data_IF_747858095890
#
_entry.id   IF_747858095890
#
_cell.length_a   1.000
_cell.length_b   1.000
_cell.length_c   1.000
_cell.angle_alpha   90.00
_cell.angle_beta   90.00
_cell.angle_gamma   90.00
#
_symmetry.space_group_name_H-M   'P 1'
#
loop_
_entity.id
_entity.type
_entity.pdbx_description
1 polymer ?
#
# COMPACT_ATOMS: atom_id res chain seq x y z
N UNK A 1 12.72 48.68 -68.05
CA UNK A 1 13.32 48.14 -66.04
C UNK A 1 11.89 47.79 -65.41
N UNK A 2 12.55 46.84 -65.11
CA UNK A 2 11.41 46.01 -64.16
C UNK A 2 11.69 46.53 -62.82
N UNK A 3 10.32 46.73 -62.78
CA UNK A 3 10.28 47.26 -60.45
C UNK A 3 9.30 45.51 -60.19
N UNK A 4 9.98 45.44 -59.34
CA UNK A 4 9.47 44.14 -58.53
C UNK A 4 9.07 44.92 -56.92
N UNK A 5 7.61 44.38 -56.54
CA UNK A 5 7.29 45.19 -55.05
C UNK A 5 6.64 43.71 -54.04
N UNK A 6 6.80 42.91 -53.49
CA UNK A 6 6.42 41.80 -52.97
C UNK A 6 5.43 42.58 -51.43
N UNK A 7 4.40 42.42 -51.26
CA UNK A 7 4.00 42.09 -49.57
C UNK A 7 3.03 40.84 -49.56
N UNK A 8 2.84 39.91 -48.44
CA UNK A 8 3.29 40.38 -47.22
C UNK A 8 2.41 38.70 -46.81
N UNK A 9 3.30 38.02 -45.83
CA UNK A 9 2.44 37.20 -45.45
C UNK A 9 1.56 37.51 -44.41
N UNK A 10 0.12 37.35 -44.09
CA UNK A 10 -0.43 37.33 -42.94
C UNK A 10 -0.72 36.02 -42.26
N UNK A 11 0.22 36.12 -40.77
CA UNK A 11 -0.31 34.54 -40.36
C UNK A 11 -1.00 34.82 -39.17
N UNK A 12 -2.58 34.50 -39.23
CA UNK A 12 -3.18 34.49 -37.89
C UNK A 12 -3.24 33.63 -37.24
N UNK A 13 -2.73 33.75 -35.93
CA UNK A 13 -3.12 32.83 -34.80
C UNK A 13 -3.76 33.77 -34.00
N UNK A 14 -5.01 33.62 -33.80
CA UNK A 14 -6.22 33.72 -33.09
C UNK A 14 -6.51 32.99 -31.73
N UNK A 15 -5.94 32.70 -30.88
CA UNK A 15 -6.15 32.61 -29.35
C UNK A 15 -7.68 31.84 -29.29
N UNK A 16 -7.48 30.71 -28.51
CA UNK A 16 -8.81 29.90 -27.61
C UNK A 16 -8.37 29.54 -26.23
N UNK A 17 -9.31 29.90 -25.66
CA UNK A 17 -9.74 30.03 -24.15
C UNK A 17 -9.31 28.41 -23.73
N UNK A 18 -8.48 28.24 -22.52
CA UNK A 18 -8.39 26.93 -21.51
C UNK A 18 -9.56 27.17 -20.75
N UNK A 19 -10.49 26.12 -20.86
CA UNK A 19 -11.69 26.17 -20.36
C UNK A 19 -11.51 25.89 -18.99
N UNK A 20 -11.59 26.71 -17.31
CA UNK A 20 -11.12 26.24 -16.28
C UNK A 20 -12.00 24.67 -15.98
N UNK A 21 -10.96 23.85 -15.70
CA UNK A 21 -11.61 22.63 -15.24
C UNK A 21 -12.30 22.53 -13.58
N UNK A 22 -13.35 22.86 -13.28
CA UNK A 22 -13.46 23.00 -11.77
C UNK A 22 -13.47 21.60 -11.45
N UNK A 23 -12.19 20.53 -11.15
CA UNK A 23 -12.46 19.53 -10.24
C UNK A 23 -12.96 19.62 -8.90
N UNK A 24 -14.14 19.47 -9.05
CA UNK A 24 -14.93 18.88 -8.00
C UNK A 24 -14.51 17.41 -6.88
N UNK A 25 -13.99 18.07 -6.06
CA UNK A 25 -13.38 17.11 -4.91
C UNK A 25 -14.76 15.93 -4.43
N UNK A 26 -14.20 15.05 -4.79
CA UNK A 26 -15.01 14.28 -4.54
C UNK A 26 -14.63 13.06 -3.06
N UNK A 27 -15.14 13.73 -2.04
CA UNK A 27 -15.32 13.67 -0.21
C UNK A 27 -15.29 11.74 -0.32
N UNK A 28 -14.42 11.36 -0.57
CA UNK A 28 -14.12 10.03 0.26
C UNK A 28 -14.49 9.71 1.56
N UNK A 29 -15.89 9.25 1.60
CA UNK A 29 -16.21 8.72 2.53
C UNK A 29 -15.18 7.73 3.41
N UNK A 30 -14.21 7.85 4.37
CA UNK A 30 -13.52 7.51 5.46
C UNK A 30 -14.51 6.29 5.84
N UNK A 31 -14.92 5.39 5.82
CA UNK A 31 -15.69 4.13 6.55
C UNK A 31 -14.65 3.85 7.43
N UNK A 32 -15.35 4.20 7.95
CA UNK A 32 -14.27 4.19 9.73
C UNK A 32 -14.52 3.28 10.27
N UNK A 33 -14.17 1.41 10.25
CA UNK A 33 -14.83 0.68 10.81
C UNK A 33 -14.12 0.79 12.13
N UNK A 34 -15.10 -0.16 12.99
CA UNK A 34 -14.64 0.48 14.97
C UNK A 34 -13.44 -0.45 14.99
N UNK A 35 -12.65 -0.07 15.91
CA UNK A 35 -11.41 -0.11 16.45
C UNK A 35 -11.62 -1.57 16.67
N UNK A 36 -10.87 -2.80 16.53
CA UNK A 36 -11.00 -4.21 17.07
C UNK A 36 -9.79 -4.25 17.42
N UNK A 37 -9.28 -4.85 18.53
CA UNK A 37 -8.00 -5.13 19.33
C UNK A 37 -7.99 -6.58 19.66
N UNK A 38 -7.30 -7.29 18.49
CA UNK A 38 -6.54 -8.71 18.53
C UNK A 38 -5.72 -8.83 19.19
N UNK A 39 -5.35 -9.49 20.72
CA UNK A 39 -4.10 -9.90 21.43
C UNK A 39 -4.17 -11.10 21.50
N UNK A 40 -2.72 -11.25 21.58
CA UNK A 40 -2.45 -12.63 21.66
C UNK A 40 -2.87 -13.50 23.38
N UNK A 41 -3.03 -12.51 24.18
CA UNK A 41 -3.61 -12.59 25.70
C UNK A 41 -5.26 -12.95 25.72
N UNK A 42 -5.67 -12.24 24.84
CA UNK A 42 -7.56 -12.02 24.49
C UNK A 42 -8.01 -11.35 26.15
N UNK A 43 -6.65 -10.81 26.45
CA UNK A 43 -6.90 -9.21 27.57
C UNK A 43 -6.54 -8.27 26.88
N UNK A 44 -7.41 -6.87 26.81
CA UNK A 44 -6.64 -6.11 26.52
C UNK A 44 -5.53 -4.76 28.02
N UNK A 45 -4.65 -4.68 27.78
CA UNK A 45 -3.35 -4.42 28.46
C UNK A 45 -2.59 -3.95 27.55
N UNK A 46 -1.74 -3.02 28.35
CA UNK A 46 -0.59 -2.17 27.65
C UNK A 46 0.34 -3.54 27.54
N UNK A 47 1.21 -2.85 25.99
CA UNK A 47 1.68 -4.19 25.23
C UNK A 47 3.06 -4.21 26.19
N UNK A 48 3.52 -3.48 26.84
CA UNK A 48 4.94 -3.23 27.88
C UNK A 48 4.67 -4.22 28.81
N UNK A 49 3.63 -4.96 29.19
CA UNK A 49 3.16 -5.43 30.13
C UNK A 49 2.95 -6.94 29.82
N UNK A 50 2.78 -7.53 28.77
CA UNK A 50 2.50 -8.56 28.02
C UNK A 50 4.07 -9.39 28.03
N UNK A 51 4.03 -10.42 28.56
CA UNK A 51 5.10 -11.79 28.63
C UNK A 51 5.55 -12.30 27.72
N UNK A 52 5.29 -11.44 25.93
CA UNK A 52 5.16 -12.28 24.92
C UNK A 52 5.50 -11.37 23.64
N UNK A 53 6.44 -11.52 22.85
CA UNK A 53 7.31 -10.28 21.75
C UNK A 53 5.69 -10.35 20.87
N UNK A 54 5.37 -8.99 20.91
CA UNK A 54 4.23 -8.59 20.24
C UNK A 54 4.74 -7.41 19.40
N UNK A 55 4.92 -7.44 17.32
CA UNK A 55 5.31 -6.57 17.02
C UNK A 55 3.89 -5.79 16.01
N UNK A 56 3.50 -4.58 15.95
CA UNK A 56 2.67 -4.02 15.31
C UNK A 56 2.89 -3.36 13.88
N UNK A 57 2.26 -3.59 12.56
CA UNK A 57 2.80 -2.86 11.39
C UNK A 57 1.24 -1.97 11.35
N UNK A 58 1.94 -0.62 11.01
CA UNK A 58 0.57 0.36 11.28
C UNK A 58 0.57 0.58 9.39
N UNK A 59 -0.83 1.08 9.74
CA UNK A 59 -1.86 1.54 8.19
C UNK A 59 -0.35 2.32 7.59
N UNK A 60 0.31 3.08 8.21
CA UNK A 60 1.35 4.50 7.45
C UNK A 60 2.76 3.30 7.20
N UNK A 61 2.68 2.10 8.23
CA UNK A 61 4.49 1.30 7.92
C UNK A 61 4.07 0.46 6.68
N UNK A 62 2.65 0.30 6.68
CA UNK A 62 2.37 -0.49 4.87
C UNK A 62 2.29 0.42 4.09
N UNK A 63 1.81 1.39 3.53
CA UNK A 63 1.94 2.88 2.98
C UNK A 63 3.25 2.50 2.56
N UNK A 64 4.08 3.05 3.74
CA UNK A 64 6.07 3.33 3.13
C UNK A 64 6.78 2.45 3.00
N UNK A 65 6.29 1.18 3.13
CA UNK A 65 7.36 -0.08 2.64
C UNK A 65 6.77 -0.46 0.91
N UNK A 66 5.43 0.04 0.75
CA UNK A 66 5.26 -0.50 -0.56
C UNK A 66 5.01 -1.89 -0.53
N UNK A 67 4.59 -2.90 0.22
CA UNK A 67 4.18 -3.93 -0.03
C UNK A 67 2.63 -4.29 -0.62
N UNK A 68 2.87 -5.03 -1.47
CA UNK A 68 1.36 -5.64 -2.35
C UNK A 68 0.67 -6.69 -1.54
N UNK A 69 1.24 -7.25 -0.19
CA UNK A 69 0.88 -8.28 0.48
C UNK A 69 1.09 -8.20 2.15
N UNK A 70 0.56 -9.13 2.81
CA UNK A 70 0.26 -9.08 4.19
C UNK A 70 2.12 -9.71 4.46
N UNK A 71 2.53 -10.82 3.75
CA UNK A 71 3.53 -11.39 3.75
C UNK A 71 4.42 -10.59 3.29
N UNK A 72 4.59 -9.63 2.28
CA UNK A 72 5.55 -8.79 1.72
C UNK A 72 5.66 -7.70 2.98
N UNK A 73 4.49 -7.28 3.39
CA UNK A 73 4.70 -6.48 4.58
C UNK A 73 5.86 -6.97 6.14
N UNK A 74 5.14 -8.32 6.44
CA UNK A 74 5.58 -8.64 7.70
C UNK A 74 7.09 -9.52 7.00
N UNK A 75 7.72 -9.60 6.21
CA UNK A 75 9.16 -10.02 5.49
C UNK A 75 9.76 -8.49 5.90
N UNK A 76 9.36 -7.30 4.74
CA UNK A 76 10.34 -6.25 4.76
C UNK A 76 10.34 -5.25 6.18
N UNK A 77 9.41 -5.63 6.78
CA UNK A 77 9.00 -4.65 8.06
C UNK A 77 9.56 -5.48 9.12
N UNK A 78 9.84 -6.47 9.43
CA UNK A 78 10.15 -7.07 10.87
C UNK A 78 11.23 -8.44 10.53
N UNK A 79 11.56 -8.79 9.02
CA UNK A 79 12.78 -9.92 8.71
C UNK A 79 12.50 -11.00 8.60
N UNK A 80 11.11 -11.80 9.12
CA UNK A 80 10.70 -12.67 8.62
C UNK A 80 11.35 -13.58 7.72
N UNK A 81 11.97 -14.36 7.91
CA UNK A 81 12.21 -15.44 6.44
C UNK A 81 10.47 -16.11 5.73
N UNK A 82 10.21 -15.75 4.75
CA UNK A 82 9.28 -15.98 3.68
C UNK A 82 10.18 -17.42 2.43
N UNK A 83 9.23 -17.85 2.30
CA UNK A 83 9.39 -19.19 1.35
C UNK A 83 8.34 -19.05 0.34
N UNK A 84 8.93 -18.79 -1.03
CA UNK A 84 7.95 -18.57 -2.18
C UNK A 84 7.26 -19.83 -2.33
N UNK A 85 5.73 -19.84 -2.58
CA UNK A 85 5.01 -20.44 -2.84
C UNK A 85 5.31 -20.72 -4.75
N UNK A 86 5.21 -22.16 -4.45
CA UNK A 86 5.37 -23.03 -6.35
C UNK A 86 3.92 -23.00 -6.26
N UNK A 87 2.73 -23.20 -5.92
CA UNK A 87 1.59 -23.46 -6.45
C UNK A 87 0.87 -22.81 -7.37
N UNK A 88 1.58 -21.47 -7.34
CA UNK A 88 0.86 -20.82 -8.58
C UNK A 88 0.38 -19.63 -7.49
N UNK A 89 0.28 -19.49 -6.48
CA UNK A 89 -0.31 -17.97 -5.53
C UNK A 89 0.50 -16.93 -5.95
N UNK A 90 1.78 -17.07 -6.50
CA UNK A 90 2.61 -15.73 -5.99
C UNK A 90 2.97 -15.06 -4.81
N UNK A 91 2.27 -15.84 -4.11
CA UNK A 91 3.12 -15.39 -2.22
C UNK A 91 3.94 -15.85 -1.84
N UNK A 92 4.43 -15.26 -0.67
CA UNK A 92 5.28 -16.13 0.26
C UNK A 92 4.39 -16.76 1.47
N UNK A 93 4.98 -18.16 2.31
CA UNK A 93 4.74 -18.98 2.95
C UNK A 93 5.26 -18.27 3.96
N UNK A 94 4.80 -18.13 5.57
CA UNK A 94 6.11 -17.19 6.38
C UNK A 94 6.85 -18.40 7.23
N UNK A 95 7.76 -17.70 8.20
CA UNK A 95 8.66 -18.70 9.03
C UNK A 95 8.73 -18.03 10.22
N UNK A 96 7.55 -17.77 10.77
CA UNK A 96 7.53 -17.01 12.13
C UNK A 96 8.80 -17.57 13.52
N UNK A 97 9.03 -18.93 13.33
CA UNK A 97 9.90 -19.14 14.51
C UNK A 97 10.59 -20.50 14.26
N UNK A 98 10.82 -20.86 12.89
CA UNK A 98 12.07 -21.62 12.49
C UNK A 98 11.38 -22.96 12.17
N UNK A 99 9.68 -23.20 12.05
CA UNK A 99 8.91 -24.35 12.02
C UNK A 99 9.58 -25.28 10.70
N UNK A 100 10.35 -24.47 9.60
CA UNK A 100 10.55 -25.07 8.18
C UNK A 100 9.50 -25.23 7.19
N UNK A 101 9.74 -26.76 6.92
CA UNK A 101 9.10 -27.33 6.05
C UNK A 101 7.31 -27.31 6.60
N UNK A 102 7.17 -26.90 7.97
CA UNK A 102 5.92 -27.33 8.46
C UNK A 102 5.48 -25.75 9.39
N UNK A 103 6.39 -24.55 8.55
CA UNK A 103 5.62 -23.36 8.84
C UNK A 103 4.22 -23.43 8.98
N UNK A 104 3.82 -23.33 7.43
CA UNK A 104 2.26 -22.99 7.13
C UNK A 104 1.33 -24.14 8.42
N UNK A 105 1.70 -25.00 9.02
CA UNK A 105 0.69 -25.55 9.84
C UNK A 105 0.67 -25.38 11.42
N UNK A 106 1.64 -24.37 11.54
CA UNK A 106 2.07 -23.55 13.00
C UNK A 106 1.85 -21.72 12.77
N UNK A 107 0.74 -21.24 12.53
CA UNK A 107 0.21 -20.45 12.29
C UNK A 107 -0.90 -20.23 12.17
N UNK A 108 -1.27 -19.10 13.12
CA UNK A 108 -3.29 -18.81 12.80
C UNK A 108 -2.97 -17.65 12.66
N UNK A 109 -4.12 -17.28 11.19
CA UNK A 109 -4.65 -16.04 10.57
C UNK A 109 -5.82 -15.75 11.44
N UNK A 110 -5.97 -14.54 11.84
CA UNK A 110 -7.41 -14.03 12.49
C UNK A 110 -7.65 -12.34 12.12
N UNK A 111 -8.67 -12.47 11.67
CA UNK A 111 -9.54 -11.11 11.13
C UNK A 111 -10.25 -10.65 11.85
N UNK A 112 -10.13 -9.40 12.27
CA UNK A 112 -11.04 -8.82 13.05
C UNK A 112 -11.54 -9.93 14.87
N UNK A 113 -11.39 -10.54 14.77
CA UNK A 113 -11.07 -11.18 15.86
C UNK A 113 -12.11 -12.81 15.98
#
# INVERSE_FOLDING_TARGET
MKFKRLPARLAVFALSLPAAFVASGQDLAVNTLPETLVTGSRIAGPRDAQPFGTSVITAEDIQRSGAATVNEAIMRLLGVPGRQDFYGGGDYSLDLRGFGTTSDSNQVVVVDG
#
